data_IF_999201303390
#
_entry.id   IF_999201303390
#
_cell.length_a   1.000
_cell.length_b   1.000
_cell.length_c   1.000
_cell.angle_alpha   90.00
_cell.angle_beta   90.00
_cell.angle_gamma   90.00
#
_symmetry.space_group_name_H-M   'P 1'
#
loop_
_entity.id
_entity.type
_entity.pdbx_description
1 polymer ?
#
# COMPACT_ATOMS: atom_id res chain seq x y z
N UNK A 1 28.60 32.98 59.83
CA UNK A 1 28.58 33.80 59.02
C UNK A 1 27.78 32.94 57.49
N UNK A 2 26.90 33.78 57.33
CA UNK A 2 26.07 32.90 55.59
C UNK A 2 26.84 33.80 54.42
N UNK A 3 27.37 32.36 53.63
CA UNK A 3 28.13 32.24 52.44
C UNK A 3 27.16 31.88 51.29
N UNK A 4 26.74 33.02 50.51
CA UNK A 4 26.07 33.47 49.11
C UNK A 4 27.03 32.47 47.80
N UNK A 5 26.30 31.33 47.14
CA UNK A 5 27.16 30.86 45.90
C UNK A 5 25.83 31.55 44.77
N UNK A 6 26.45 32.15 43.78
CA UNK A 6 25.95 32.17 42.70
C UNK A 6 24.92 31.78 41.94
N UNK A 7 23.59 31.96 41.99
CA UNK A 7 23.03 30.91 40.71
C UNK A 7 23.47 30.55 39.40
N UNK A 8 24.09 29.94 38.40
CA UNK A 8 24.79 29.78 37.25
C UNK A 8 22.79 30.08 36.72
N UNK A 9 22.72 30.40 35.38
CA UNK A 9 21.60 30.21 34.63
C UNK A 9 21.70 28.87 33.61
N UNK A 10 20.63 28.41 33.58
CA UNK A 10 20.94 27.23 32.54
C UNK A 10 20.88 27.95 31.12
N UNK A 11 21.18 27.57 30.16
CA UNK A 11 20.92 27.98 28.29
C UNK A 11 19.44 27.18 28.05
N UNK A 12 18.46 28.30 27.36
CA UNK A 12 17.42 27.41 26.96
C UNK A 12 17.67 26.34 25.88
N UNK A 13 16.76 25.48 26.02
CA UNK A 13 16.73 24.32 25.44
C UNK A 13 15.83 24.51 24.23
N UNK A 14 15.87 23.79 22.94
CA UNK A 14 15.07 24.11 21.81
C UNK A 14 14.08 23.21 22.18
N UNK A 15 12.64 23.82 21.92
CA UNK A 15 11.56 22.57 22.60
C UNK A 15 11.14 22.42 21.27
N UNK A 16 11.84 21.26 20.32
CA UNK A 16 11.54 20.48 18.97
C UNK A 16 10.31 19.81 20.13
N UNK A 17 9.01 20.14 20.11
CA UNK A 17 7.60 19.65 20.17
C UNK A 17 7.08 20.16 19.51
N UNK A 18 6.51 18.89 18.19
CA UNK A 18 6.04 18.83 17.18
C UNK A 18 4.90 17.77 16.51
N UNK A 19 3.90 17.63 16.64
CA UNK A 19 2.99 16.30 16.69
C UNK A 19 2.99 15.31 15.90
N UNK A 20 2.77 14.02 16.83
CA UNK A 20 3.15 12.87 15.97
C UNK A 20 1.41 12.31 14.88
N UNK A 21 0.71 13.22 15.07
CA UNK A 21 -0.34 13.39 14.21
C UNK A 21 -1.25 14.18 13.94
N UNK A 22 -1.78 14.67 12.48
CA UNK A 22 -2.43 15.53 12.08
C UNK A 22 -2.43 16.49 12.13
N UNK A 23 -2.71 17.33 10.87
CA UNK A 23 -2.54 18.42 10.08
C UNK A 23 -1.47 19.66 9.80
N UNK A 24 -0.54 19.48 8.98
CA UNK A 24 0.04 20.04 8.42
C UNK A 24 -0.03 20.63 7.32
N UNK A 25 -1.63 21.26 6.99
CA UNK A 25 -1.57 21.60 5.09
C UNK A 25 -1.48 23.23 4.72
N UNK A 26 -0.69 23.95 5.33
CA UNK A 26 -0.33 25.16 5.28
C UNK A 26 0.84 25.35 4.58
N UNK A 27 1.12 25.91 3.00
CA UNK A 27 2.27 26.34 2.38
C UNK A 27 3.26 27.34 3.43
N UNK A 28 4.14 27.28 3.15
CA UNK A 28 5.39 28.07 3.81
C UNK A 28 5.57 29.42 3.27
N UNK A 29 5.01 30.61 2.92
CA UNK A 29 5.07 31.71 2.69
C UNK A 29 5.97 32.05 2.99
N UNK A 30 7.01 32.29 2.43
CA UNK A 30 8.84 32.96 2.97
C UNK A 30 8.65 34.31 2.93
N UNK A 31 8.53 34.74 4.48
CA UNK A 31 8.56 36.36 4.83
C UNK A 31 9.68 37.28 3.96
N UNK A 32 9.14 38.09 3.15
CA UNK A 32 10.19 38.81 1.84
C UNK A 32 9.92 39.98 2.96
N UNK A 33 11.55 40.24 3.41
CA UNK A 33 11.79 41.59 4.14
C UNK A 33 12.49 42.60 3.03
N UNK A 34 12.28 43.82 2.49
CA UNK A 34 13.15 44.02 1.53
C UNK A 34 14.26 45.33 2.35
N UNK A 35 15.39 44.95 2.86
CA UNK A 35 16.27 45.31 2.65
C UNK A 35 17.59 44.45 2.52
N UNK A 36 18.41 44.33 1.70
CA UNK A 36 19.83 43.91 0.97
C UNK A 36 21.08 44.65 2.04
N UNK A 37 21.72 44.54 3.05
CA UNK A 37 22.67 44.73 3.35
C UNK A 37 24.24 44.91 2.28
N UNK A 38 24.94 45.69 2.24
CA UNK A 38 26.22 46.54 1.26
C UNK A 38 27.31 45.06 1.80
N UNK A 39 27.87 43.91 0.97
CA UNK A 39 28.86 43.50 1.26
C UNK A 39 30.33 43.82 0.65
N UNK A 40 31.11 43.81 1.09
CA UNK A 40 32.52 44.53 1.27
C UNK A 40 33.47 43.58 -0.28
N UNK A 41 34.01 44.05 -1.07
CA UNK A 41 34.70 43.21 -1.92
C UNK A 41 36.13 42.47 -1.89
N UNK A 42 36.62 41.77 -2.56
CA UNK A 42 38.08 41.14 -2.48
C UNK A 42 37.73 39.23 -1.91
N UNK A 43 38.06 38.15 -2.53
CA UNK A 43 39.20 37.98 -3.92
C UNK A 43 38.99 37.59 -4.65
N UNK A 44 40.20 37.37 -5.67
CA UNK A 44 39.69 36.21 -6.78
C UNK A 44 40.10 34.78 -6.43
N UNK A 45 39.34 34.03 -6.71
CA UNK A 45 40.03 32.12 -6.82
C UNK A 45 40.71 31.70 -7.47
N UNK A 46 41.95 30.46 -7.30
CA UNK A 46 42.24 30.29 -8.06
C UNK A 46 41.97 29.74 -8.83
N UNK A 47 42.42 29.11 -10.36
CA UNK A 47 41.82 28.10 -11.47
C UNK A 47 42.08 26.79 -10.95
N UNK A 48 40.93 25.54 -11.46
CA UNK A 48 41.48 24.04 -11.14
C UNK A 48 42.24 23.46 -11.81
N UNK A 49 43.89 22.53 -11.74
CA UNK A 49 44.29 22.07 -12.64
C UNK A 49 43.69 21.14 -13.67
N UNK A 50 44.79 20.87 -14.93
CA UNK A 50 44.50 20.58 -15.63
C UNK A 50 44.40 18.73 -16.01
N UNK A 51 43.13 18.00 -16.44
CA UNK A 51 43.47 16.83 -16.67
C UNK A 51 44.95 15.60 -17.03
N UNK A 52 45.14 14.53 -16.47
CA UNK A 52 45.92 14.09 -17.42
C UNK A 52 46.19 13.70 -19.14
N UNK A 53 47.43 13.82 -19.45
CA UNK A 53 47.87 13.27 -20.77
C UNK A 53 47.27 11.97 -21.04
N UNK A 54 46.13 12.15 -22.52
CA UNK A 54 45.66 11.46 -23.50
C UNK A 54 46.88 11.15 -24.47
N UNK A 55 47.28 9.71 -24.69
CA UNK A 55 47.84 9.16 -25.60
C UNK A 55 47.20 8.97 -26.96
N UNK A 56 48.10 9.83 -28.00
CA UNK A 56 47.75 9.45 -29.39
C UNK A 56 48.29 8.47 -30.29
N UNK A 57 47.34 7.38 -30.76
CA UNK A 57 47.18 8.00 -32.43
C UNK A 57 46.29 6.86 -32.65
N UNK A 58 45.47 6.77 -33.82
CA UNK A 58 45.42 7.24 -35.19
C UNK A 58 44.28 7.43 -35.75
N UNK A 59 44.07 8.86 -36.83
CA UNK A 59 42.90 9.06 -37.64
C UNK A 59 42.85 8.36 -38.53
N UNK A 60 41.29 7.89 -39.58
CA UNK A 60 41.03 8.23 -40.45
C UNK A 60 39.35 8.75 -40.40
N UNK A 61 38.74 9.51 -41.39
CA UNK A 61 38.15 8.75 -42.51
C UNK A 61 36.52 9.04 -41.85
N UNK A 62 35.59 9.36 -41.34
CA UNK A 62 34.13 9.81 -42.21
C UNK A 62 32.94 8.62 -42.36
N UNK A 63 31.99 9.23 -42.00
CA UNK A 63 30.72 9.59 -42.60
C UNK A 63 29.74 8.61 -42.07
N UNK A 64 28.17 9.09 -42.25
CA UNK A 64 26.94 8.43 -42.13
C UNK A 64 26.13 7.91 -41.86
N UNK A 65 24.77 8.15 -41.22
CA UNK A 65 23.47 7.64 -41.22
C UNK A 65 23.01 6.38 -40.24
N UNK A 66 22.43 6.64 -39.26
CA UNK A 66 20.99 5.98 -38.98
C UNK A 66 20.93 4.86 -39.72
N UNK A 67 20.69 4.04 -38.70
CA UNK A 67 19.35 3.19 -38.48
C UNK A 67 19.08 3.01 -37.26
N UNK A 68 17.92 2.60 -36.25
CA UNK A 68 17.68 1.76 -34.52
C UNK A 68 16.87 0.84 -35.00
N UNK A 69 17.46 -1.02 -34.63
CA UNK A 69 16.69 -1.69 -34.55
C UNK A 69 17.27 -2.89 -33.67
N UNK A 70 16.74 -3.17 -32.71
CA UNK A 70 17.50 -4.10 -31.72
C UNK A 70 16.66 -5.17 -31.46
N UNK A 71 17.14 -5.84 -32.94
CA UNK A 71 16.79 -7.42 -33.07
C UNK A 71 17.95 -8.43 -31.87
N UNK A 72 17.38 -9.26 -30.96
CA UNK A 72 17.59 -9.93 -30.13
C UNK A 72 17.55 -11.30 -30.78
N UNK A 73 18.96 -11.82 -31.13
CA UNK A 73 18.76 -13.36 -31.94
C UNK A 73 19.41 -14.32 -30.71
N UNK A 74 18.86 -15.46 -30.08
CA UNK A 74 19.15 -16.80 -29.80
C UNK A 74 19.39 -17.50 -30.27
N UNK A 75 20.66 -18.48 -30.20
CA UNK A 75 21.29 -19.25 -30.97
C UNK A 75 20.97 -21.02 -31.30
N UNK A 76 21.70 -20.78 -32.78
CA UNK A 76 20.85 -22.11 -33.18
C UNK A 76 22.16 -23.37 -33.00
N UNK A 77 21.54 -24.82 -32.93
CA UNK A 77 22.29 -26.01 -33.28
C UNK A 77 23.00 -26.26 -32.54
N UNK A 78 24.19 -27.78 -32.63
CA UNK A 78 23.61 -28.80 -33.57
C UNK A 78 22.89 -30.22 -33.41
N UNK A 79 23.01 -30.84 -34.43
CA UNK A 79 22.39 -31.94 -34.47
C UNK A 79 23.80 -32.88 -34.63
N UNK A 80 23.66 -34.61 -34.30
CA UNK A 80 24.24 -35.59 -34.65
C UNK A 80 23.86 -36.24 -35.13
N UNK A 81 24.57 -37.35 -36.51
CA UNK A 81 23.96 -38.60 -36.76
C UNK A 81 23.97 -39.77 -35.95
N UNK A 82 24.12 -40.88 -36.31
CA UNK A 82 23.94 -41.61 -37.57
C UNK A 82 23.16 -43.09 -37.51
N UNK A 83 22.70 -43.95 -38.52
CA UNK A 83 22.81 -45.18 -38.63
C UNK A 83 21.10 -45.92 -38.69
N UNK A 84 20.50 -46.14 -40.21
CA UNK A 84 20.01 -47.45 -40.25
C UNK A 84 19.27 -48.31 -39.79
N UNK A 85 18.15 -48.55 -41.11
CA UNK A 85 17.28 -50.21 -40.98
C UNK A 85 16.40 -50.58 -39.91
N UNK A 86 15.59 -51.18 -40.29
CA UNK A 86 14.71 -51.07 -41.27
C UNK A 86 13.00 -50.90 -41.17
N UNK A 87 11.85 -51.17 -41.65
CA UNK A 87 11.71 -51.73 -42.32
C UNK A 87 9.96 -51.94 -43.27
N UNK A 88 9.02 -53.07 -43.27
CA UNK A 88 7.89 -52.51 -44.35
C UNK A 88 6.38 -52.36 -43.17
N UNK A 89 6.09 -51.11 -43.62
CA UNK A 89 4.11 -51.50 -43.38
C UNK A 89 3.42 -50.56 -44.23
N UNK A 90 2.17 -50.61 -44.48
CA UNK A 90 1.40 -49.06 -45.11
C UNK A 90 0.35 -49.21 -43.90
N UNK A 91 0.35 -47.81 -43.35
CA UNK A 91 -0.68 -47.86 -42.17
C UNK A 91 -0.99 -46.68 -42.73
N UNK A 92 -2.87 -46.22 -42.34
CA UNK A 92 -3.87 -45.10 -42.57
C UNK A 92 -3.28 -43.59 -42.59
N UNK A 93 -3.15 -43.09 -43.32
CA UNK A 93 -3.17 -41.39 -43.36
C UNK A 93 -4.16 -40.94 -42.52
N UNK A 94 -4.33 -40.89 -41.01
CA UNK A 94 -4.99 -40.01 -40.44
C UNK A 94 -4.23 -38.50 -40.49
N UNK A 95 -5.06 -37.51 -41.30
CA UNK A 95 -4.79 -35.93 -41.45
C UNK A 95 -5.13 -35.22 -40.20
N UNK A 96 -4.06 -35.11 -39.23
CA UNK A 96 -4.13 -34.48 -37.99
C UNK A 96 -3.98 -33.28 -38.20
N UNK A 97 -5.51 -32.34 -38.55
CA UNK A 97 -5.63 -31.14 -38.05
C UNK A 97 -5.42 -30.80 -36.95
N UNK A 98 -4.34 -29.96 -36.83
CA UNK A 98 -3.74 -29.37 -35.71
C UNK A 98 -4.56 -28.10 -35.87
N UNK A 99 -5.60 -27.85 -34.97
CA UNK A 99 -6.44 -26.46 -35.01
C UNK A 99 -5.16 -25.90 -34.82
N UNK A 100 -5.16 -24.24 -35.33
CA UNK A 100 -4.13 -23.39 -34.76
C UNK A 100 -4.25 -22.82 -33.89
N UNK A 101 -3.16 -22.27 -32.93
CA UNK A 101 -3.36 -21.81 -31.65
C UNK A 101 -4.35 -20.47 -31.29
N UNK A 102 -4.80 -20.45 -30.10
CA UNK A 102 -5.97 -19.62 -30.30
C UNK A 102 -5.40 -18.05 -30.04
N UNK A 103 -5.76 -17.21 -30.67
CA UNK A 103 -5.36 -15.96 -31.10
C UNK A 103 -4.88 -15.21 -29.72
N UNK A 104 -3.36 -14.57 -29.13
CA UNK A 104 -3.48 -13.67 -28.45
C UNK A 104 -4.96 -12.95 -28.05
N UNK A 105 -4.79 -12.88 -26.31
CA UNK A 105 -5.75 -11.91 -25.45
C UNK A 105 -5.96 -10.79 -26.07
N UNK A 106 -6.89 -9.78 -26.16
CA UNK A 106 -6.65 -8.77 -26.32
C UNK A 106 -6.00 -8.12 -24.78
N UNK A 107 -5.11 -6.59 -25.50
CA UNK A 107 -4.72 -6.01 -23.79
C UNK A 107 -5.76 -5.34 -23.89
N UNK A 108 -5.38 -5.53 -22.08
CA UNK A 108 -6.91 -5.09 -21.47
C UNK A 108 -6.67 -3.27 -21.83
N UNK A 109 -7.97 -3.08 -21.50
CA UNK A 109 -8.25 -1.60 -21.60
C UNK A 109 -8.00 -0.93 -20.74
N UNK A 110 -7.05 0.17 -20.77
CA UNK A 110 -7.01 0.87 -19.85
C UNK A 110 -6.98 2.80 -20.11
N UNK A 111 -7.89 3.04 -19.18
CA UNK A 111 -8.59 4.36 -19.41
C UNK A 111 -7.96 5.39 -18.52
N UNK A 112 -6.78 6.38 -19.25
CA UNK A 112 -5.99 6.99 -18.63
C UNK A 112 -6.56 8.28 -17.67
N UNK A 113 -8.00 8.93 -18.11
CA UNK A 113 -8.45 9.51 -17.65
C UNK A 113 -8.90 8.95 -16.31
N UNK A 114 -9.25 9.29 -15.02
CA UNK A 114 -10.10 9.13 -14.02
C UNK A 114 -11.67 9.41 -13.67
N UNK A 115 -12.24 10.19 -14.57
CA UNK A 115 -13.97 10.20 -14.77
C UNK A 115 -14.27 9.73 -15.58
N UNK A 116 -13.70 9.23 -16.79
CA UNK A 116 -13.83 8.29 -17.82
C UNK A 116 -14.08 6.82 -17.08
N UNK A 117 -13.11 6.75 -16.98
CA UNK A 117 -12.67 5.51 -15.74
C UNK A 117 -13.79 5.19 -14.82
N UNK A 118 -14.10 5.85 -13.70
CA UNK A 118 -15.01 6.15 -13.04
C UNK A 118 -16.93 5.84 -13.84
N UNK A 119 -16.87 6.61 -14.91
CA UNK A 119 -18.54 6.49 -15.45
C UNK A 119 -17.93 5.32 -16.44
N UNK A 120 -17.14 4.69 -16.68
CA UNK A 120 -17.84 3.68 -17.56
C UNK A 120 -17.89 2.32 -16.58
N UNK A 121 -16.81 2.64 -15.72
CA UNK A 121 -16.59 1.56 -13.72
C UNK A 121 -18.27 1.70 -13.77
N UNK A 122 -18.85 2.50 -13.32
CA UNK A 122 -20.59 3.11 -12.66
C UNK A 122 -21.42 2.25 -13.40
N UNK A 123 -21.34 2.49 -14.89
CA UNK A 123 -21.84 1.61 -15.56
C UNK A 123 -22.06 0.85 -15.45
N UNK A 124 -21.53 0.06 -16.10
CA UNK A 124 -20.98 -1.83 -16.22
C UNK A 124 -20.98 -2.31 -14.48
N UNK A 125 -21.06 -1.51 -13.39
CA UNK A 125 -21.27 -2.29 -11.67
C UNK A 125 -23.17 -1.85 -11.54
N UNK A 126 -23.62 -0.97 -12.81
CA UNK A 126 -24.84 -0.67 -12.54
C UNK A 126 -25.73 -2.19 -13.03
N UNK A 127 -25.16 -2.45 -14.44
CA UNK A 127 -26.15 -3.19 -15.01
C UNK A 127 -26.96 -4.74 -14.37
N UNK A 128 -26.35 -4.83 -13.46
CA UNK A 128 -26.53 -6.56 -12.50
C UNK A 128 -25.89 -7.50 -13.22
N UNK A 129 -24.77 -7.71 -14.62
CA UNK A 129 -24.78 -8.44 -14.83
C UNK A 129 -22.73 -8.77 -14.46
N UNK A 130 -23.04 -10.54 -14.00
CA UNK A 130 -21.63 -10.77 -13.52
C UNK A 130 -20.89 -10.18 -14.76
N UNK A 131 -20.86 -10.58 -15.78
CA UNK A 131 -19.63 -10.81 -16.89
C UNK A 131 -18.88 -8.95 -16.66
N UNK A 132 -20.10 -8.02 -16.90
CA UNK A 132 -19.91 -6.63 -16.58
C UNK A 132 -19.51 -6.22 -15.20
N UNK A 133 -19.84 -6.61 -13.95
CA UNK A 133 -19.12 -6.56 -12.76
C UNK A 133 -17.50 -7.00 -13.12
N UNK A 134 -17.15 -8.38 -12.99
CA UNK A 134 -15.70 -8.52 -13.99
C UNK A 134 -15.66 -7.70 -14.93
N UNK A 135 -15.54 -7.38 -15.58
CA UNK A 135 -15.33 -6.14 -16.13
C UNK A 135 -14.53 -5.21 -15.51
N UNK A 136 -15.51 -4.62 -15.55
CA UNK A 136 -15.18 -3.38 -14.28
C UNK A 136 -14.05 -3.42 -13.15
N UNK A 137 -14.46 -4.41 -12.40
CA UNK A 137 -13.68 -4.91 -11.51
C UNK A 137 -11.86 -5.24 -11.90
N UNK A 138 -11.60 -5.62 -13.10
CA UNK A 138 -10.54 -5.87 -14.00
C UNK A 138 -10.10 -4.30 -14.35
N UNK A 139 -10.99 -3.79 -15.39
CA UNK A 139 -10.41 -1.92 -15.88
C UNK A 139 -10.25 -1.69 -14.91
N UNK A 140 -10.65 -1.26 -13.57
CA UNK A 140 -10.24 -0.34 -12.11
C UNK A 140 -8.93 -0.70 -12.02
N UNK A 141 -8.67 -2.22 -11.69
CA UNK A 141 -7.61 -3.31 -11.07
C UNK A 141 -6.30 -2.41 -12.42
N UNK A 142 -6.29 -2.11 -13.87
CA UNK A 142 -5.30 -2.05 -14.49
C UNK A 142 -4.91 -0.40 -14.57
N UNK A 143 -5.58 0.08 -14.45
CA UNK A 143 -5.76 1.63 -14.68
C UNK A 143 -5.61 2.04 -13.45
N UNK A 144 -5.97 1.92 -12.30
CA UNK A 144 -5.50 2.43 -10.82
C UNK A 144 -4.29 2.01 -10.13
N UNK A 145 -4.17 0.73 -10.60
CA UNK A 145 -2.90 -0.11 -10.08
C UNK A 145 -1.14 0.42 -10.42
N UNK A 146 -1.54 0.88 -11.85
CA UNK A 146 -0.25 1.33 -13.00
C UNK A 146 0.50 2.11 -12.17
N UNK A 147 2.01 2.21 -12.23
CA UNK A 147 2.71 3.25 -11.56
C UNK A 147 2.11 4.47 -12.30
N UNK A 148 2.38 4.79 -13.10
CA UNK A 148 1.83 5.86 -14.08
C UNK A 148 0.52 7.23 -12.66
N UNK A 149 -0.50 6.63 -12.28
CA UNK A 149 -1.12 7.45 -11.29
C UNK A 149 -0.27 7.21 -9.67
N UNK A 150 0.86 7.40 -9.59
CA UNK A 150 1.36 7.84 -8.64
C UNK A 150 2.73 8.50 -8.57
N UNK A 151 2.87 9.02 -9.99
CA UNK A 151 3.64 10.35 -10.53
C UNK A 151 4.10 11.45 -10.86
N UNK A 152 2.06 11.67 -11.34
CA UNK A 152 1.68 12.64 -11.33
C UNK A 152 1.05 13.49 -10.49
N UNK A 153 0.94 14.68 -10.12
CA UNK A 153 0.01 15.55 -9.05
C UNK A 153 -1.09 15.43 -9.41
N UNK A 154 -1.67 14.81 -10.17
CA UNK A 154 -2.86 13.99 -10.31
C UNK A 154 -4.05 14.88 -9.73
N UNK A 155 -5.34 15.81 -10.57
CA UNK A 155 -6.28 16.06 -9.60
C UNK A 155 -7.21 15.15 -9.29
N UNK A 156 -7.36 15.56 -7.78
CA UNK A 156 -7.72 14.29 -6.96
C UNK A 156 -9.62 14.28 -6.89
N UNK A 157 -9.43 13.23 -8.17
CA UNK A 157 -10.86 12.77 -8.39
C UNK A 157 -11.73 11.77 -7.43
N UNK A 158 -12.79 12.15 -6.79
CA UNK A 158 -13.35 11.66 -5.78
C UNK A 158 -13.76 10.33 -6.61
N UNK A 159 -13.72 8.96 -6.00
CA UNK A 159 -14.38 8.17 -6.45
C UNK A 159 -15.73 7.60 -6.40
N UNK A 160 -16.63 8.13 -7.26
CA UNK A 160 -18.47 8.01 -7.33
C UNK A 160 -18.46 6.86 -6.46
N UNK A 161 -19.94 7.25 -5.20
CA UNK A 161 -20.23 5.95 -4.30
C UNK A 161 -20.91 5.03 -4.87
N UNK A 162 -20.96 4.86 -6.10
CA UNK A 162 -21.95 3.77 -6.97
C UNK A 162 -20.55 2.78 -7.07
N UNK A 163 -19.60 3.40 -7.95
CA UNK A 163 -18.17 2.04 -7.99
C UNK A 163 -17.79 2.18 -6.73
N UNK A 164 -17.61 2.66 -5.48
CA UNK A 164 -17.30 2.29 -4.36
C UNK A 164 -18.29 1.34 -3.61
N UNK A 165 -19.60 0.86 -3.90
CA UNK A 165 -20.24 -0.20 -3.51
C UNK A 165 -20.02 -1.17 -4.65
N UNK A 166 -20.28 -0.83 -5.49
CA UNK A 166 -19.87 -2.40 -6.95
C UNK A 166 -18.13 -2.94 -6.09
N UNK A 167 -17.16 -2.40 -6.35
CA UNK A 167 -15.87 -2.70 -5.58
C UNK A 167 -16.10 -3.39 -4.02
N UNK A 168 -16.96 -3.22 -3.12
CA UNK A 168 -16.73 -3.18 -1.94
C UNK A 168 -17.89 -4.22 -1.76
N UNK A 169 -19.13 -4.93 -2.71
CA UNK A 169 -19.65 -5.97 -3.13
C UNK A 169 -19.16 -7.69 -3.47
N UNK A 170 -17.78 -7.12 -4.13
CA UNK A 170 -16.82 -8.01 -4.62
C UNK A 170 -16.28 -8.66 -4.22
N UNK A 171 -15.90 -7.67 -2.78
CA UNK A 171 -14.70 -8.55 -1.65
C UNK A 171 -14.90 -10.11 -1.13
N UNK A 172 -16.06 -10.39 -1.44
CA UNK A 172 -16.62 -12.19 -0.92
C UNK A 172 -16.58 -12.71 -1.84
N UNK A 173 -16.43 -12.41 -3.32
CA UNK A 173 -16.87 -13.11 -4.43
C UNK A 173 -15.02 -13.61 -4.73
N UNK A 174 -15.09 -15.21 -5.07
CA UNK A 174 -13.86 -15.39 -4.72
C UNK A 174 -12.94 -15.52 -6.48
N UNK A 175 -13.78 -15.23 -7.20
CA UNK A 175 -12.85 -15.09 -8.22
C UNK A 175 -12.33 -13.37 -8.03
N UNK A 176 -12.99 -12.39 -7.68
CA UNK A 176 -13.23 -11.04 -7.70
C UNK A 176 -12.20 -10.59 -6.41
N UNK A 177 -12.10 -10.71 -5.31
CA UNK A 177 -11.84 -10.74 -4.04
C UNK A 177 -10.22 -10.41 -4.56
N UNK A 178 -9.42 -10.68 -4.84
CA UNK A 178 -8.05 -10.64 -5.28
C UNK A 178 -7.93 -9.27 -6.13
N UNK A 179 -8.68 -9.42 -7.47
CA UNK A 179 -8.74 -7.93 -7.55
C UNK A 179 -9.21 -7.05 -7.24
N UNK A 180 -10.84 -6.65 -6.30
CA UNK A 180 -11.75 -5.84 -5.76
C UNK A 180 -11.01 -5.40 -4.24
N UNK A 181 -9.85 -6.31 -3.50
CA UNK A 181 -8.95 -6.00 -2.56
C UNK A 181 -7.64 -4.81 -3.50
N UNK A 182 -7.14 -5.19 -4.42
CA UNK A 182 -5.97 -4.37 -4.76
C UNK A 182 -6.69 -2.83 -5.47
N UNK A 183 -8.18 -2.83 -6.27
CA UNK A 183 -8.85 -1.55 -6.23
C UNK A 183 -9.43 -0.51 -4.84
N UNK A 184 -9.72 -1.48 -4.08
CA UNK A 184 -10.13 -0.58 -2.61
C UNK A 184 -9.12 -0.04 -2.40
N UNK A 185 -7.82 -0.59 -1.95
CA UNK A 185 -6.27 -0.28 -1.44
C UNK A 185 -5.98 0.77 -2.57
N UNK A 186 -6.17 0.57 -3.62
CA UNK A 186 -5.45 2.16 -4.53
C UNK A 186 -6.43 3.56 -4.43
N UNK A 187 -7.99 3.38 -3.92
CA UNK A 187 -8.58 4.30 -4.26
C UNK A 187 -8.11 4.61 -2.94
N UNK A 188 -8.29 4.10 -1.66
CA UNK A 188 -8.08 4.23 -0.27
C UNK A 188 -6.87 5.40 -0.24
N UNK A 189 -5.62 4.83 -0.91
CA UNK A 189 -4.91 5.67 -0.99
C UNK A 189 -4.95 7.08 -0.99
N UNK A 190 -6.01 7.87 -2.02
CA UNK A 190 -6.71 9.40 -1.98
C UNK A 190 -7.60 9.51 -0.64
N UNK A 191 -7.03 10.72 0.29
CA UNK A 191 -8.00 11.10 1.20
C UNK A 191 -8.95 11.18 1.53
N UNK A 192 -9.66 11.68 0.12
CA UNK A 192 -10.95 11.82 -0.08
C UNK A 192 -12.19 10.88 -0.26
N UNK A 193 -11.49 9.61 -0.59
CA UNK A 193 -11.83 8.37 -1.23
C UNK A 193 -12.17 7.76 0.47
N UNK A 194 -11.41 7.76 1.85
CA UNK A 194 -11.37 7.02 2.40
C UNK A 194 -12.88 7.58 3.27
N UNK A 195 -13.45 8.70 3.53
CA UNK A 195 -14.79 9.34 3.69
C UNK A 195 -15.84 8.50 2.80
N UNK A 196 -15.41 8.51 1.66
CA UNK A 196 -16.65 7.44 0.96
C UNK A 196 -16.24 6.71 1.20
N UNK A 197 -15.56 5.62 0.79
CA UNK A 197 -15.43 4.08 1.38
C UNK A 197 -15.97 3.87 3.11
N UNK A 198 -15.67 4.83 3.80
CA UNK A 198 -16.54 4.58 5.04
C UNK A 198 -18.14 5.06 4.72
N UNK A 199 -19.00 6.03 4.04
CA UNK A 199 -20.51 6.04 4.13
C UNK A 199 -20.88 5.16 3.08
N UNK A 200 -20.23 4.21 2.38
CA UNK A 200 -20.62 2.65 1.39
C UNK A 200 -20.39 1.83 2.64
N UNK A 201 -19.83 1.99 3.65
CA UNK A 201 -19.87 0.78 4.79
C UNK A 201 -18.91 -0.21 5.03
N UNK A 202 -17.60 0.14 3.94
CA UNK A 202 -16.33 -0.01 3.82
C UNK A 202 -15.66 -0.84 4.96
N UNK A 203 -15.42 -0.40 6.01
CA UNK A 203 -15.21 -0.66 7.34
C UNK A 203 -15.93 -2.31 7.76
N UNK A 204 -17.15 -2.23 7.93
CA UNK A 204 -17.90 -3.64 8.15
C UNK A 204 -17.87 -4.84 6.74
N UNK A 205 -17.70 -4.45 5.54
CA UNK A 205 -17.61 -5.23 4.45
C UNK A 205 -15.99 -5.54 4.19
N UNK A 206 -15.27 -5.10 5.15
CA UNK A 206 -13.59 -5.48 4.79
C UNK A 206 -13.52 -6.30 5.88
N UNK A 207 -14.31 -6.24 7.03
CA UNK A 207 -14.01 -6.90 8.30
C UNK A 207 -14.57 -8.16 8.05
N UNK A 208 -15.87 -8.16 7.54
CA UNK A 208 -16.35 -9.79 6.64
C UNK A 208 -15.40 -10.23 6.07
N UNK A 209 -15.01 -9.41 4.96
CA UNK A 209 -14.70 -10.46 3.89
C UNK A 209 -13.22 -10.55 4.56
N UNK A 210 -12.43 -10.18 5.67
CA UNK A 210 -11.55 -10.79 6.30
C UNK A 210 -11.52 -11.79 7.01
N UNK A 211 -12.81 -12.31 7.16
CA UNK A 211 -12.92 -14.22 7.43
C UNK A 211 -12.82 -15.18 6.78
N UNK A 212 -13.29 -14.96 5.23
CA UNK A 212 -12.96 -15.90 4.63
C UNK A 212 -11.80 -15.12 3.82
N UNK A 213 -10.89 -14.50 3.89
CA UNK A 213 -9.48 -14.63 3.20
C UNK A 213 -8.09 -15.52 4.54
N UNK A 214 -7.64 -15.98 3.62
CA UNK A 214 -6.27 -16.57 3.98
C UNK A 214 -4.87 -15.79 4.22
N UNK A 215 -4.34 -16.00 5.17
CA UNK A 215 -3.79 -15.07 5.73
C UNK A 215 -2.30 -14.48 4.83
N UNK A 216 -2.33 -14.46 3.00
CA UNK A 216 -1.52 -14.45 2.72
C UNK A 216 -1.59 -12.88 2.23
N UNK A 217 -0.86 -12.64 0.52
CA UNK A 217 -1.26 -11.17 0.46
C UNK A 217 -2.82 -10.74 0.12
N UNK A 218 -3.48 -11.00 -0.09
CA UNK A 218 -4.94 -10.52 -0.39
C UNK A 218 -5.39 -10.19 0.95
N UNK A 219 -5.53 -11.04 2.20
CA UNK A 219 -5.60 -10.23 3.24
C UNK A 219 -4.55 -9.24 3.78
N UNK A 220 -3.75 -8.82 3.57
CA UNK A 220 -2.91 -8.26 3.93
C UNK A 220 -3.21 -6.90 3.36
N UNK A 221 -3.80 -7.18 1.92
CA UNK A 221 -4.23 -5.62 1.21
C UNK A 221 -5.94 -4.87 1.81
N UNK A 222 -6.55 -6.28 2.16
CA UNK A 222 -7.72 -6.24 3.18
C UNK A 222 -7.45 -5.38 4.13
N UNK A 223 -6.48 -5.57 5.03
CA UNK A 223 -5.73 -5.13 6.24
C UNK A 223 -5.23 -3.34 5.91
N UNK A 224 -4.40 -3.65 5.02
CA UNK A 224 -4.01 -2.39 4.36
C UNK A 224 -5.08 -1.14 4.19
N UNK A 225 -5.98 -1.25 3.42
CA UNK A 225 -7.28 -1.08 3.29
C UNK A 225 -8.13 -0.07 4.44
N UNK A 226 -8.21 -1.51 5.38
CA UNK A 226 -9.05 -1.08 6.47
C UNK A 226 -8.00 0.20 7.59
N UNK A 227 -6.84 -0.12 7.52
CA UNK A 227 -5.51 0.65 8.14
C UNK A 227 -5.96 2.19 7.62
N UNK A 228 -5.98 2.33 6.38
CA UNK A 228 -6.10 3.46 6.13
C UNK A 228 -7.81 3.96 5.88
N UNK A 229 -8.56 3.48 6.12
CA UNK A 229 -10.07 3.97 6.66
C UNK A 229 -9.80 4.24 8.32
N UNK A 230 -8.80 3.49 8.80
CA UNK A 230 -8.89 4.28 10.38
C UNK A 230 -8.07 4.93 10.41
N UNK A 231 -8.02 6.18 9.35
CA UNK A 231 -7.36 7.47 9.63
C UNK A 231 -8.10 8.71 9.62
N UNK A 232 -9.55 8.23 9.06
CA UNK A 232 -10.74 8.97 9.52
C UNK A 232 -11.17 8.90 10.24
N UNK A 233 -11.76 10.08 11.32
CA UNK A 233 -12.41 9.56 12.43
C UNK A 233 -13.29 8.68 12.71
N UNK A 234 -14.43 8.89 11.66
CA UNK A 234 -15.75 7.54 11.53
C UNK A 234 -15.44 6.44 10.97
N UNK A 235 -14.20 6.15 10.48
CA UNK A 235 -13.93 4.71 10.20
C UNK A 235 -13.38 4.33 11.13
N UNK A 236 -12.72 4.63 11.84
CA UNK A 236 -12.25 4.52 13.55
C UNK A 236 -13.08 4.31 14.34
N UNK A 237 -14.29 4.93 14.49
CA UNK A 237 -15.87 4.78 15.20
C UNK A 237 -16.08 4.06 14.95
N UNK A 238 -16.74 3.26 13.64
CA UNK A 238 -17.07 2.06 12.82
C UNK A 238 -16.24 1.33 13.79
N UNK A 239 -15.31 0.81 12.94
CA UNK A 239 -14.19 -0.21 13.41
C UNK A 239 -14.70 -0.49 14.84
N UNK A 240 -14.74 0.03 15.89
CA UNK A 240 -14.70 0.06 17.27
C UNK A 240 -16.57 -0.13 17.79
N UNK A 241 -17.20 0.25 16.95
CA UNK A 241 -18.58 -0.04 16.69
C UNK A 241 -19.20 -1.27 16.48
N UNK A 242 -18.17 -2.22 15.66
CA UNK A 242 -18.27 -3.29 15.10
C UNK A 242 -18.17 -4.38 16.16
N UNK A 243 -19.19 -5.38 15.88
CA UNK A 243 -19.25 -6.35 17.23
C UNK A 243 -18.42 -7.57 16.80
N UNK A 244 -17.90 -7.91 17.87
CA UNK A 244 -16.78 -8.97 17.96
C UNK A 244 -15.72 -8.92 17.15
N UNK A 245 -15.01 -7.70 16.55
CA UNK A 245 -14.41 -6.88 15.72
C UNK A 245 -12.81 -7.49 16.52
N UNK A 246 -12.42 -7.27 17.83
CA UNK A 246 -11.28 -7.89 18.81
C UNK A 246 -11.44 -9.40 18.71
N UNK A 247 -12.07 -10.31 19.21
CA UNK A 247 -11.95 -11.90 18.71
C UNK A 247 -11.42 -12.14 17.50
N UNK A 248 -12.28 -11.43 16.66
CA UNK A 248 -11.89 -11.75 14.66
C UNK A 248 -10.65 -11.40 14.26
N UNK A 249 -9.89 -10.24 14.85
CA UNK A 249 -8.77 -9.62 14.93
C UNK A 249 -7.76 -10.03 15.38
N UNK A 250 -7.99 -10.78 16.36
CA UNK A 250 -7.14 -11.93 17.01
C UNK A 250 -6.60 -13.01 16.12
N UNK A 251 -7.93 -13.32 15.66
CA UNK A 251 -7.64 -14.87 14.85
C UNK A 251 -7.28 -14.56 13.69
N UNK A 252 -7.44 -13.53 12.98
CA UNK A 252 -6.75 -13.12 11.75
C UNK A 252 -5.60 -13.05 11.66
N UNK A 253 -5.23 -12.44 12.96
CA UNK A 253 -3.75 -12.01 13.01
C UNK A 253 -2.86 -13.37 13.71
N UNK A 254 -3.29 -14.58 13.94
CA UNK A 254 -2.85 -15.70 14.34
C UNK A 254 -2.44 -16.14 12.73
N UNK A 255 -3.27 -16.21 12.11
CA UNK A 255 -3.08 -17.02 10.91
C UNK A 255 -2.00 -15.87 9.41
N UNK A 256 -1.78 -14.66 9.70
CA UNK A 256 -1.01 -14.14 9.27
C UNK A 256 0.02 -13.97 8.63
N UNK A 257 0.34 -14.78 7.31
CA UNK A 257 1.68 -15.25 6.98
C UNK A 257 3.08 -14.18 6.89
N UNK A 258 2.68 -12.90 6.26
CA UNK A 258 3.19 -12.35 5.67
C UNK A 258 3.79 -10.55 6.49
N UNK A 259 5.06 -10.35 6.43
CA UNK A 259 5.45 -9.28 7.37
C UNK A 259 4.73 -8.03 7.97
N UNK A 260 4.32 -7.45 6.32
CA UNK A 260 3.00 -6.96 6.30
C UNK A 260 1.79 -6.89 6.62
N UNK A 261 1.02 -7.42 6.58
CA UNK A 261 0.14 -8.42 7.17
C UNK A 261 -0.14 -8.27 8.54
N UNK A 262 0.79 -8.54 9.37
CA UNK A 262 0.92 -8.43 10.82
C UNK A 262 1.18 -7.00 11.05
N UNK A 263 1.90 -6.01 11.04
CA UNK A 263 2.02 -4.84 10.78
C UNK A 263 0.81 -4.11 10.86
N UNK A 264 0.03 -4.86 9.91
CA UNK A 264 -2.02 -3.95 9.67
C UNK A 264 -2.57 -4.70 10.21
N UNK A 265 -2.37 -5.61 10.53
CA UNK A 265 -3.19 -5.88 12.18
C UNK A 265 -2.95 -5.31 13.44
N UNK A 266 -1.59 -5.40 13.34
CA UNK A 266 -1.80 -4.67 15.34
C UNK A 266 -1.68 -3.39 14.82
N UNK A 267 -1.70 -2.59 13.78
CA UNK A 267 -2.66 -1.45 13.73
C UNK A 267 -3.91 -1.36 13.61
N UNK A 268 -4.71 -2.39 13.10
CA UNK A 268 -5.93 -2.27 13.62
C UNK A 268 -6.63 -3.08 15.20
N UNK A 269 -5.59 -3.72 16.04
CA UNK A 269 -5.44 -3.69 17.07
C UNK A 269 -5.52 -2.51 17.72
N UNK A 270 -4.36 -1.49 17.48
CA UNK A 270 -3.41 -0.52 18.31
C UNK A 270 -5.11 0.90 17.80
N UNK A 271 -6.10 0.47 16.85
CA UNK A 271 -6.85 1.60 16.40
C UNK A 271 -8.48 1.22 17.78
N UNK A 272 -8.49 -0.27 17.57
CA UNK A 272 -9.58 -0.85 18.42
C UNK A 272 -9.36 -0.88 19.59
N UNK A 273 -8.07 -0.76 20.79
CA UNK A 273 -7.65 -0.70 21.97
C UNK A 273 -7.30 0.79 22.25
N UNK A 274 -7.07 1.10 21.68
CA UNK A 274 -6.47 2.54 21.92
C UNK A 274 -7.64 3.72 21.81
N UNK A 275 -8.83 3.50 22.35
CA UNK A 275 -10.00 4.24 22.20
C UNK A 275 -10.24 4.66 23.65
N UNK A 276 -10.10 5.94 24.58
CA UNK A 276 -10.17 6.47 25.73
C UNK A 276 -11.77 6.18 26.16
N UNK A 277 -12.11 5.44 26.86
CA UNK A 277 -13.33 5.25 27.53
C UNK A 277 -13.21 3.40 27.94
N UNK A 278 -12.84 3.30 29.36
CA UNK A 278 -13.58 1.47 30.03
C UNK A 278 -15.23 2.00 29.89
N UNK A 279 -15.64 1.81 29.26
CA UNK A 279 -17.09 2.14 28.90
C UNK A 279 -18.24 0.98 28.79
N UNK A 280 -17.47 0.36 27.22
CA UNK A 280 -18.19 -0.86 26.95
C UNK A 280 -17.19 -2.18 26.08
N UNK A 281 -16.48 -2.35 27.24
CA UNK A 281 -15.66 -3.65 26.83
C UNK A 281 -16.42 -4.99 26.61
N UNK A 282 -17.86 -4.90 26.31
CA UNK A 282 -18.63 -6.10 25.96
C UNK A 282 -18.67 -6.00 24.22
N UNK A 283 -17.76 -6.86 24.07
CA UNK A 283 -17.42 -7.41 23.07
C UNK A 283 -16.11 -7.83 22.18
N UNK A 284 -15.13 -7.20 23.32
CA UNK A 284 -13.72 -7.19 22.81
C UNK A 284 -13.36 -8.40 23.06
N UNK A 285 -11.75 -8.76 22.76
CA UNK A 285 -11.07 -9.95 22.87
C UNK A 285 -10.28 -9.62 24.49
N UNK A 286 -9.95 -10.29 25.10
CA UNK A 286 -9.54 -10.38 26.58
C UNK A 286 -8.00 -9.74 25.88
N UNK A 287 -7.63 -8.76 27.23
CA UNK A 287 -6.49 -8.06 26.66
C UNK A 287 -4.93 -8.57 26.73
N UNK A 288 -5.32 -9.46 27.56
CA UNK A 288 -3.77 -10.64 27.92
C UNK A 288 -3.81 -11.38 26.89
N UNK A 289 -5.07 -12.12 25.61
CA UNK A 289 -4.66 -13.08 24.61
C UNK A 289 -4.54 -11.87 23.41
N UNK A 290 -5.01 -10.74 23.64
CA UNK A 290 -4.26 -9.62 22.31
C UNK A 290 -2.83 -9.24 22.74
N UNK A 291 -2.32 -8.74 24.13
CA UNK A 291 -1.20 -8.82 24.51
C UNK A 291 -0.08 -10.45 23.87
N UNK A 292 -0.67 -11.48 23.72
CA UNK A 292 -0.05 -12.43 23.53
C UNK A 292 0.05 -12.70 22.65
N UNK A 293 -0.56 -12.46 21.50
CA UNK A 293 -0.95 -12.45 19.89
C UNK A 293 -0.42 -11.34 19.52
N UNK A 294 0.00 -10.35 19.73
CA UNK A 294 0.68 -9.25 19.24
C UNK A 294 2.25 -9.63 20.22
N UNK A 295 3.15 -10.09 21.07
CA UNK A 295 4.31 -10.65 21.43
C UNK A 295 4.61 -11.85 20.36
N UNK A 296 4.13 -12.68 20.20
CA UNK A 296 3.97 -13.70 19.56
C UNK A 296 4.65 -13.38 18.01
N UNK A 297 3.69 -12.30 17.28
CA UNK A 297 3.86 -11.75 15.91
C UNK A 297 5.48 -10.83 16.30
N UNK A 298 5.37 -10.38 17.27
CA UNK A 298 6.87 -9.27 17.15
C UNK A 298 8.17 -10.14 17.63
N UNK A 299 8.33 -11.40 18.00
CA UNK A 299 8.78 -12.11 17.69
C UNK A 299 9.43 -12.94 16.53
N UNK A 300 7.84 -13.44 15.73
CA UNK A 300 8.23 -13.68 14.63
C UNK A 300 8.65 -12.68 13.58
N UNK A 301 8.12 -12.73 12.12
CA UNK A 301 8.34 -12.01 10.93
C UNK A 301 7.54 -11.12 11.34
N UNK A 302 7.71 -9.89 11.99
CA UNK A 302 7.33 -8.68 11.83
C UNK A 302 8.20 -7.57 11.41
N UNK A 303 7.90 -6.64 10.81
CA UNK A 303 8.85 -5.56 10.46
C UNK A 303 8.81 -4.64 11.73
N UNK A 304 10.32 -3.63 11.22
CA UNK A 304 10.24 -3.05 12.26
C UNK A 304 9.40 -1.32 12.77
N UNK A 305 8.76 -1.36 11.73
CA UNK A 305 6.98 -0.45 12.23
C UNK A 305 6.29 -1.36 12.74
N UNK A 306 5.86 -2.27 12.60
CA UNK A 306 4.97 -3.32 13.12
C UNK A 306 5.19 -4.05 14.98
N UNK A 307 6.78 -4.07 14.55
CA UNK A 307 7.53 -3.78 16.20
C UNK A 307 7.33 -2.54 17.24
N UNK A 308 7.47 -1.41 16.25
CA UNK A 308 6.90 -0.60 16.99
C UNK A 308 5.31 -0.06 17.79
N UNK A 309 4.32 -0.36 16.22
CA UNK A 309 3.46 -0.77 16.88
C UNK A 309 2.90 -1.29 18.14
N UNK A 310 3.34 -2.40 18.17
CA UNK A 310 2.68 -3.41 18.59
C UNK A 310 3.44 -3.54 20.47
N UNK A 311 4.88 -2.20 20.44
CA UNK A 311 5.51 -2.13 21.48
C UNK A 311 4.30 -1.18 22.40
N UNK A 312 4.03 -0.21 21.18
CA UNK A 312 3.04 0.89 21.87
C UNK A 312 1.38 0.32 22.78
N UNK A 313 0.94 -0.28 21.69
CA UNK A 313 -0.65 -1.33 21.86
C UNK A 313 -0.40 -1.95 23.51
N UNK A 314 0.70 -2.94 23.41
CA UNK A 314 1.09 -3.20 24.62
C UNK A 314 1.51 -2.46 26.07
N UNK A 315 1.80 -1.65 25.66
CA UNK A 315 1.46 -0.34 27.09
C UNK A 315 0.32 0.39 26.85
N UNK A 316 -0.47 0.49 26.19
CA UNK A 316 -1.34 0.78 26.24
C UNK A 316 -2.81 -0.03 27.15
N UNK A 317 -2.76 -1.50 26.66
CA UNK A 317 -3.41 -2.50 27.40
C UNK A 317 -2.84 -2.62 28.81
N UNK A 318 -1.70 -2.35 29.06
CA UNK A 318 -1.29 -2.34 30.53
C UNK A 318 -1.74 -1.29 31.12
N UNK A 319 -1.81 -0.04 30.41
CA UNK A 319 -2.11 1.17 31.39
C UNK A 319 -3.67 1.05 31.26
N UNK A 320 -5.01 0.37 30.33
CA UNK A 320 -6.21 0.15 30.83
C UNK A 320 -6.05 -0.95 31.76
N UNK A 321 -5.29 -2.10 31.78
CA UNK A 321 -5.64 -2.85 33.27
C UNK A 321 -5.46 -2.31 34.29
N UNK A 322 -4.57 -1.25 34.26
CA UNK A 322 -4.19 -1.13 35.66
C UNK A 322 -5.58 0.41 35.87
N UNK A 323 -6.08 1.11 35.38
CA UNK A 323 -7.10 1.70 35.30
C UNK A 323 -8.56 1.16 35.68
N UNK A 324 -8.60 0.06 35.17
CA UNK A 324 -9.84 -1.23 35.55
C UNK A 324 -9.57 -1.56 36.94
N UNK A 325 -8.65 -2.18 37.52
CA UNK A 325 -8.43 -2.16 39.05
C UNK A 325 -7.94 -1.06 40.22
N UNK A 326 -8.59 0.34 39.02
CA UNK A 326 -7.92 1.55 40.01
C UNK A 326 -9.99 1.93 40.04
N UNK A 327 -10.60 1.45 39.60
CA UNK A 327 -11.70 1.76 39.19
C UNK A 327 -12.93 0.37 40.40
N UNK A 328 -12.34 -0.89 41.01
CA UNK A 328 -12.61 -1.76 41.40
C UNK A 328 -12.71 -1.46 43.06
N UNK A 329 -11.87 -0.15 43.24
CA UNK A 329 -11.36 0.07 45.05
C UNK A 329 -11.45 1.26 45.19
N UNK A 330 -13.14 2.03 44.77
CA UNK A 330 -13.55 2.81 44.81
C UNK A 330 -14.90 3.29 45.16
#
# INVERSE_FOLDING_TARGET
>A
MKTHQPKLKPPPRPLFSCGFFRYCTQSVISPTNPTAPVLPLSEPTPPPPPPPPQTHSESSSSSNTSQSFTQWRFSHTPISTTNFLTDTSPETTQVHHQSPPPPPPPPPVVISDLQELFHVAELQLSTGLDSDRVKAIYMLQHSLVTPRAASEGGELVSCPPAVMRGVLCCLKDKQLAKPATRVLLALCLGECNRHVAVEEGAVGKVVEALVDLDGGAVAERALAALELLCTVAEGAAELRAHALVGPMMVEVMRRMETTRGRENAIGILAVIFGGTGSGDAMGFAPQEEVARVVMLAMQGACSARGRRKGAHLLKILQENERLDLSQEVG
#
